data_IF_419903658764
#
_entry.id   IF_419903658764
#
_cell.length_a   1.000
_cell.length_b   1.000
_cell.length_c   1.000
_cell.angle_alpha   90.00
_cell.angle_beta   90.00
_cell.angle_gamma   90.00
#
_symmetry.space_group_name_H-M   'P 1'
#
loop_
_entity.id
_entity.type
_entity.pdbx_description
1 polymer ?
#
# COMPACT_ATOMS: atom_id res chain seq x y z
N UNK A 1 15.77 27.04 2.09
CA UNK A 1 14.92 25.81 2.25
C UNK A 1 14.51 25.84 1.05
N UNK A 2 14.37 24.73 0.94
CA UNK A 2 13.76 23.72 -0.51
C UNK A 2 12.41 24.03 -0.43
N UNK A 3 11.86 24.70 -1.11
CA UNK A 3 10.10 24.93 -1.27
C UNK A 3 10.00 23.42 -1.33
N UNK A 4 8.74 22.89 -0.39
CA UNK A 4 8.58 21.62 -0.21
C UNK A 4 7.49 20.77 -1.43
N UNK A 5 7.95 20.42 -1.87
CA UNK A 5 7.52 19.42 -3.32
C UNK A 5 5.96 19.42 -3.08
N UNK A 6 5.13 19.92 -4.03
CA UNK A 6 3.49 20.00 -3.42
C UNK A 6 3.25 18.68 -4.13
N UNK A 7 3.13 17.94 -2.84
CA UNK A 7 2.41 16.73 -2.48
C UNK A 7 1.43 16.41 -2.09
N UNK A 8 0.32 16.06 -3.11
CA UNK A 8 -1.31 16.09 -2.77
C UNK A 8 -1.89 14.67 -1.94
N UNK A 9 -0.93 13.61 -2.39
CA UNK A 9 -0.95 12.12 -2.05
C UNK A 9 0.33 11.77 -1.44
N UNK A 10 0.13 10.72 -0.03
CA UNK A 10 0.78 9.59 0.25
C UNK A 10 0.53 8.44 -0.03
N UNK A 11 0.89 7.37 -1.24
CA UNK A 11 0.57 6.21 -1.08
C UNK A 11 1.37 5.58 -0.09
N UNK A 12 0.99 4.54 0.68
CA UNK A 12 1.79 3.84 1.74
C UNK A 12 1.41 2.69 1.46
N UNK A 13 2.39 1.89 2.06
CA UNK A 13 1.98 0.27 2.74
C UNK A 13 2.81 0.42 4.19
N UNK A 14 2.73 -1.23 5.08
CA UNK A 14 3.79 -1.19 6.02
C UNK A 14 3.38 -2.67 6.10
N UNK A 15 5.16 -3.03 6.50
CA UNK A 15 5.14 -4.73 6.78
C UNK A 15 5.59 -4.31 8.76
N UNK A 16 4.97 -5.38 8.98
CA UNK A 16 4.62 -5.90 10.46
C UNK A 16 5.41 -6.90 11.03
N UNK A 17 5.83 -6.48 12.13
CA UNK A 17 6.13 -8.03 13.31
C UNK A 17 5.75 -7.91 14.15
N UNK A 18 4.94 -9.34 15.29
CA UNK A 18 4.57 -9.41 16.71
C UNK A 18 5.45 -9.23 17.20
N UNK A 19 4.96 -8.15 18.11
CA UNK A 19 5.68 -7.69 19.79
C UNK A 19 5.32 -9.19 20.51
N UNK A 20 6.23 -10.26 19.97
CA UNK A 20 6.19 -11.46 21.22
C UNK A 20 6.48 -10.82 22.60
N UNK A 21 7.02 -9.72 23.00
CA UNK A 21 7.19 -9.85 24.97
C UNK A 21 5.44 -9.66 25.27
N UNK A 22 4.85 -8.47 24.37
CA UNK A 22 3.55 -7.89 24.50
C UNK A 22 2.41 -9.24 24.45
N UNK A 23 3.11 -10.02 23.52
CA UNK A 23 1.70 -11.62 23.70
C UNK A 23 2.15 -12.01 24.63
N UNK A 24 3.72 -12.48 24.73
CA UNK A 24 3.77 -13.25 26.32
C UNK A 24 3.37 -12.73 27.51
N UNK A 25 3.19 -11.10 27.89
CA UNK A 25 3.07 -10.60 28.93
C UNK A 25 1.57 -10.59 28.83
N UNK A 26 0.81 -10.36 27.99
CA UNK A 26 -0.76 -10.36 28.17
C UNK A 26 -1.47 -11.78 27.92
N UNK A 27 -1.04 -12.57 27.04
CA UNK A 27 -2.20 -14.26 26.58
C UNK A 27 -1.36 -14.86 27.39
N UNK A 28 -0.12 -14.93 28.08
CA UNK A 28 0.79 -16.20 28.93
C UNK A 28 1.10 -15.61 30.54
N UNK A 29 0.40 -14.73 31.17
CA UNK A 29 0.38 -14.30 32.86
C UNK A 29 1.19 -15.08 33.72
N UNK A 30 2.60 -15.45 34.03
CA UNK A 30 3.19 -16.08 35.00
C UNK A 30 3.81 -17.14 34.61
N UNK A 31 3.76 -17.75 33.09
CA UNK A 31 4.14 -18.98 32.64
C UNK A 31 5.74 -18.18 31.81
N UNK A 32 6.20 -17.00 32.01
CA UNK A 32 7.71 -16.50 31.22
C UNK A 32 7.76 -17.18 29.91
N UNK A 33 7.43 -17.52 29.31
CA UNK A 33 7.46 -17.75 27.65
C UNK A 33 8.19 -16.57 27.11
N UNK A 34 9.52 -17.02 26.15
CA UNK A 34 9.94 -16.14 25.67
C UNK A 34 9.31 -15.88 24.32
N UNK A 35 9.70 -14.47 23.99
CA UNK A 35 8.89 -13.53 22.28
C UNK A 35 8.25 -14.79 21.43
N UNK A 36 9.28 -15.21 20.87
CA UNK A 36 8.85 -16.30 19.80
C UNK A 36 8.10 -17.55 19.95
N UNK A 37 8.47 -17.83 21.18
CA UNK A 37 7.48 -18.93 21.80
C UNK A 37 5.90 -18.93 21.97
N UNK A 38 5.89 -17.52 22.52
CA UNK A 38 4.77 -16.97 22.87
C UNK A 38 3.80 -16.60 21.59
N UNK A 39 4.46 -15.86 20.51
CA UNK A 39 3.89 -15.72 19.28
C UNK A 39 3.76 -17.20 18.28
N UNK A 40 4.66 -18.39 18.45
CA UNK A 40 3.88 -19.29 17.95
C UNK A 40 2.81 -19.83 18.61
N UNK A 41 2.71 -20.11 20.12
CA UNK A 41 1.86 -20.63 20.44
C UNK A 41 0.43 -20.03 20.58
N UNK A 42 0.51 -18.74 20.37
CA UNK A 42 -0.64 -17.66 20.28
C UNK A 42 -1.58 -18.12 18.77
N UNK A 43 -0.83 -18.03 17.90
CA UNK A 43 -0.93 -18.23 15.74
C UNK A 43 -1.57 -19.52 16.23
N UNK A 44 -1.29 -20.72 17.37
CA UNK A 44 -1.53 -21.84 17.10
C UNK A 44 -2.83 -21.83 17.46
N UNK A 45 -2.77 -21.48 19.21
CA UNK A 45 -4.59 -20.86 19.57
C UNK A 45 -5.49 -20.34 18.63
N UNK A 46 -4.98 -19.85 17.95
CA UNK A 46 -5.89 -18.65 16.66
C UNK A 46 -6.44 -20.26 15.78
N UNK A 47 -5.42 -20.48 15.21
CA UNK A 47 -5.53 -21.27 14.23
C UNK A 47 -6.40 -22.52 14.35
N UNK A 48 -6.39 -23.39 15.64
CA UNK A 48 -7.41 -24.26 16.46
C UNK A 48 -8.68 -23.57 16.07
N UNK A 49 -8.72 -22.12 17.02
CA UNK A 49 -10.22 -21.68 16.97
C UNK A 49 -10.93 -20.96 16.09
N UNK A 50 -9.89 -20.69 15.18
CA UNK A 50 -10.43 -19.86 13.92
C UNK A 50 -10.09 -20.37 13.02
N UNK A 51 -9.51 -20.81 12.89
CA UNK A 51 -8.70 -21.18 11.47
C UNK A 51 -8.04 -20.73 10.66
N UNK A 52 -7.15 -19.26 11.49
CA UNK A 52 -6.52 -18.67 10.96
C UNK A 52 -5.73 -18.04 12.09
N UNK A 53 -3.75 -18.30 11.07
CA UNK A 53 -3.33 -17.93 12.77
C UNK A 53 -3.00 -16.48 12.59
N UNK A 54 -3.68 -15.53 12.21
CA UNK A 54 -3.85 -13.63 11.68
C UNK A 54 -3.62 -13.70 13.30
N UNK A 55 -2.05 -12.79 13.79
CA UNK A 55 -2.24 -12.01 15.09
C UNK A 55 -2.95 -10.88 15.08
N UNK A 56 -4.12 -10.37 16.10
CA UNK A 56 -4.39 -8.58 15.93
C UNK A 56 -3.54 -7.64 16.23
N UNK A 57 -3.90 -6.69 15.27
CA UNK A 57 -3.35 -5.31 15.00
C UNK A 57 -2.53 -4.73 16.72
N UNK A 58 -3.52 -4.94 17.78
CA UNK A 58 -2.89 -4.62 18.57
C UNK A 58 -1.32 -5.04 19.21
N UNK A 59 -0.75 -6.45 18.84
CA UNK A 59 0.16 -7.20 19.12
C UNK A 59 1.55 -6.84 17.86
N UNK A 60 1.14 -6.28 17.05
CA UNK A 60 2.07 -5.53 15.99
C UNK A 60 2.66 -4.31 16.00
N UNK A 61 3.62 -4.60 15.44
CA UNK A 61 4.44 -2.92 15.34
C UNK A 61 4.98 -3.03 13.74
N UNK A 62 5.20 -1.85 12.94
CA UNK A 62 5.88 -1.82 11.70
C UNK A 62 7.15 -2.45 11.69
N UNK A 63 8.01 -2.87 11.12
CA UNK A 63 8.92 -3.04 10.78
C UNK A 63 9.52 -2.34 10.11
N UNK A 64 8.51 -2.26 8.84
CA UNK A 64 9.00 -1.04 7.38
C UNK A 64 7.89 -0.39 7.33
N UNK A 65 7.97 0.87 6.53
CA UNK A 65 6.98 1.84 5.90
C UNK A 65 7.95 2.56 5.38
N UNK A 66 7.07 1.75 3.71
CA UNK A 66 7.46 2.95 2.63
C UNK A 66 6.21 3.85 1.65
N UNK A 67 6.75 4.86 1.97
CA UNK A 67 5.79 5.96 1.36
C UNK A 67 6.01 6.18 -0.51
N UNK A 68 5.37 6.28 -1.20
CA UNK A 68 5.33 7.30 -2.49
C UNK A 68 4.83 8.47 -2.27
N UNK A 69 5.70 9.70 -2.55
CA UNK A 69 5.24 10.99 -2.35
C UNK A 69 4.41 11.28 -4.22
N UNK A 70 3.33 12.12 -4.06
CA UNK A 70 2.86 12.12 -5.41
C UNK A 70 2.22 13.42 -5.64
N UNK A 71 1.90 14.06 -6.80
CA UNK A 71 2.33 15.69 -7.00
C UNK A 71 0.28 15.68 -7.10
N UNK A 72 0.20 16.56 -7.25
CA UNK A 72 -1.34 17.22 -7.53
C UNK A 72 -1.72 16.61 -9.43
N UNK A 73 -0.85 16.39 -9.70
CA UNK A 73 -0.95 15.59 -11.53
C UNK A 73 -0.90 14.64 -11.20
N UNK A 74 -0.68 13.71 -10.05
CA UNK A 74 -0.29 11.72 -10.05
C UNK A 74 1.16 11.85 -10.46
N UNK A 75 1.55 12.84 -10.59
CA UNK A 75 2.95 12.00 -10.72
C UNK A 75 3.59 11.45 -9.54
N UNK A 76 4.21 10.88 -9.71
CA UNK A 76 5.15 9.81 -8.70
C UNK A 76 6.61 11.00 -8.78
N UNK A 77 6.75 11.69 -7.37
CA UNK A 77 7.78 12.46 -6.99
C UNK A 77 8.97 11.87 -6.17
N UNK A 78 8.39 11.22 -5.33
CA UNK A 78 9.59 10.23 -4.44
C UNK A 78 9.10 8.88 -4.16
N UNK A 79 9.92 7.75 -3.72
CA UNK A 79 10.05 6.67 -3.30
C UNK A 79 10.72 6.77 -1.68
N UNK A 80 9.79 6.66 -0.53
CA UNK A 80 10.95 6.72 0.59
C UNK A 80 10.90 5.67 1.58
N UNK A 81 11.33 4.70 2.13
CA UNK A 81 11.29 3.73 2.93
C UNK A 81 11.71 4.59 4.58
N UNK A 82 10.95 4.58 5.57
CA UNK A 82 11.18 5.48 7.03
C UNK A 82 12.30 4.64 7.85
N UNK A 83 13.10 5.64 8.66
CA UNK A 83 13.86 4.91 9.15
C UNK A 83 15.07 4.05 8.55
N UNK A 84 15.30 3.66 7.17
CA UNK A 84 16.53 2.91 6.67
C UNK A 84 17.75 3.76 7.01
N UNK A 85 18.42 2.72 7.50
CA UNK A 85 18.53 1.31 7.31
C UNK A 85 18.12 0.73 8.35
N UNK A 86 17.79 1.32 9.52
CA UNK A 86 17.84 0.98 11.11
C UNK A 86 16.13 0.79 10.84
N UNK A 87 15.51 1.09 10.57
CA UNK A 87 13.60 0.55 10.84
C UNK A 87 13.35 0.32 12.19
N UNK A 88 13.83 1.43 12.79
CA UNK A 88 12.70 1.60 14.36
C UNK A 88 11.60 2.17 14.46
N UNK A 89 10.59 0.68 14.79
CA UNK A 89 9.74 0.98 14.93
C UNK A 89 8.84 2.19 15.46
N UNK A 90 9.47 2.90 16.33
CA UNK A 90 9.18 4.18 16.99
C UNK A 90 9.42 5.48 16.45
N UNK A 91 10.28 5.55 15.58
CA UNK A 91 10.88 6.56 14.42
C UNK A 91 10.44 6.51 13.04
N UNK A 92 9.96 4.82 12.82
CA UNK A 92 8.96 5.20 12.00
C UNK A 92 7.65 5.74 11.71
N UNK A 93 7.05 5.42 12.98
CA UNK A 93 5.76 5.80 13.41
C UNK A 93 5.90 7.21 13.50
N UNK A 94 6.45 7.83 14.35
CA UNK A 94 6.93 9.35 14.61
C UNK A 94 7.08 10.11 13.34
N UNK A 95 7.78 9.45 12.40
CA UNK A 95 8.59 9.91 10.88
C UNK A 95 7.09 10.31 10.66
N UNK A 96 6.41 9.13 10.19
CA UNK A 96 5.49 8.87 9.02
C UNK A 96 3.90 10.30 10.26
N UNK A 97 3.99 10.06 11.02
CA UNK A 97 2.49 10.92 11.51
C UNK A 97 3.24 12.95 11.06
N UNK A 98 4.93 12.91 11.63
CA UNK A 98 5.39 14.16 11.37
C UNK A 98 5.73 14.38 10.23
N UNK A 99 5.75 13.69 9.35
CA UNK A 99 5.91 13.82 7.56
C UNK A 99 4.71 14.21 7.59
N UNK A 100 3.51 13.46 7.13
CA UNK A 100 2.10 14.20 6.71
C UNK A 100 1.63 15.45 7.20
N UNK A 101 1.92 15.35 8.64
CA UNK A 101 1.49 17.03 9.35
C UNK A 101 2.57 18.26 7.85
N UNK A 102 4.10 17.83 7.91
CA UNK A 102 5.07 18.49 7.86
C UNK A 102 4.49 19.02 6.04
N UNK A 103 3.88 18.23 4.78
CA UNK A 103 3.33 18.00 3.68
C UNK A 103 1.77 18.36 3.67
N UNK A 104 1.79 18.89 4.43
CA UNK A 104 -0.06 19.70 5.01
C UNK A 104 -1.11 18.75 4.77
N UNK A 105 -0.81 17.49 5.38
CA UNK A 105 -1.37 16.73 5.24
C UNK A 105 -2.12 15.84 3.87
N UNK A 106 -1.66 16.01 3.44
CA UNK A 106 -1.95 15.20 1.89
C UNK A 106 -2.84 13.83 2.10
N UNK A 107 -3.86 13.75 0.81
CA UNK A 107 -4.24 12.45 1.04
C UNK A 107 -3.38 11.48 1.25
N UNK A 108 -3.94 10.56 2.76
CA UNK A 108 -3.30 9.06 2.89
C UNK A 108 -4.03 7.92 1.59
N UNK A 109 -3.21 7.43 0.60
CA UNK A 109 -3.44 6.28 0.01
C UNK A 109 -3.34 4.75 0.03
N UNK A 110 -4.01 3.76 0.41
CA UNK A 110 -3.49 2.80 0.54
C UNK A 110 -4.44 1.02 0.29
N UNK A 111 -3.88 0.30 0.29
CA UNK A 111 -5.12 -0.87 -0.47
C UNK A 111 -5.20 -1.66 1.27
N UNK A 112 -6.31 -1.90 1.50
CA UNK A 112 -7.48 -2.42 2.32
C UNK A 112 -6.47 -1.55 3.99
N UNK A 113 -5.62 -0.34 4.26
CA UNK A 113 -5.03 0.14 4.76
C UNK A 113 -5.97 0.77 6.03
N UNK A 114 -7.57 0.92 6.00
CA UNK A 114 -8.21 1.37 6.73
C UNK A 114 -8.20 0.00 8.21
N UNK A 115 -8.16 -1.16 7.04
CA UNK A 115 -8.53 -2.80 8.09
C UNK A 115 -7.10 -3.13 8.69
N UNK A 116 -6.32 -2.25 8.27
CA UNK A 116 -4.93 -3.06 9.34
C UNK A 116 -4.30 -1.63 8.96
N UNK A 117 -3.28 -1.19 8.02
CA UNK A 117 -2.05 -0.13 8.46
C UNK A 117 -2.35 0.94 9.36
N UNK A 118 -3.63 1.67 9.39
CA UNK A 118 -3.64 2.55 9.86
C UNK A 118 -3.98 2.30 11.39
N UNK A 119 -4.84 1.32 11.42
CA UNK A 119 -5.07 0.58 12.67
C UNK A 119 -3.69 0.59 13.96
N UNK A 120 -2.67 -0.15 13.11
CA UNK A 120 -1.36 -1.18 13.47
C UNK A 120 -0.43 0.41 13.79
N UNK A 121 -0.43 1.60 12.81
CA UNK A 121 -0.16 2.94 13.15
C UNK A 121 -0.39 3.74 14.24
N UNK A 122 -1.86 3.64 14.71
CA UNK A 122 -2.84 3.98 15.63
C UNK A 122 -2.29 3.52 17.01
N UNK A 123 -2.38 2.32 16.71
CA UNK A 123 -1.98 1.65 18.63
C UNK A 123 -0.56 1.88 18.92
N UNK A 124 0.48 1.65 17.44
CA UNK A 124 1.94 1.91 17.77
C UNK A 124 2.25 3.75 18.09
N UNK A 125 1.44 4.70 17.50
CA UNK A 125 1.25 6.31 18.05
C UNK A 125 0.73 5.74 19.97
N UNK A 126 -0.64 5.13 19.81
CA UNK A 126 -0.53 5.16 21.53
C UNK A 126 0.38 4.54 22.14
N UNK A 127 1.18 3.48 21.81
CA UNK A 127 2.37 2.88 22.92
C UNK A 127 3.57 4.14 22.92
N UNK A 128 3.84 4.53 21.85
CA UNK A 128 4.75 5.14 22.09
C UNK A 128 4.91 6.85 22.50
N UNK A 129 3.09 6.79 23.02
CA UNK A 129 3.39 8.42 23.53
C UNK A 129 3.00 9.72 22.54
N UNK A 130 2.48 9.49 21.16
CA UNK A 130 2.85 10.46 19.93
C UNK A 130 1.32 10.97 20.09
N UNK A 131 1.16 12.22 20.31
CA UNK A 131 0.30 13.03 19.39
C UNK A 131 0.24 13.01 18.01
N UNK A 132 -1.28 13.02 17.63
CA UNK A 132 -1.78 12.60 16.57
C UNK A 132 -3.30 13.16 16.27
N UNK A 133 -3.33 14.48 17.10
CA UNK A 133 -5.07 15.27 17.05
C UNK A 133 -5.44 15.74 15.41
N UNK A 134 -4.95 16.17 14.76
CA UNK A 134 -5.02 16.21 13.44
C UNK A 134 -5.76 14.73 12.65
N UNK A 135 -5.45 13.48 12.82
CA UNK A 135 -5.47 12.72 12.51
C UNK A 135 -7.03 12.31 13.03
N UNK A 136 -6.83 12.02 14.00
CA UNK A 136 -8.06 11.81 15.12
C UNK A 136 -9.21 12.54 15.17
N UNK A 137 -9.39 13.72 14.95
CA UNK A 137 -9.95 14.90 15.28
C UNK A 137 -11.35 14.99 15.21
N UNK A 138 -11.41 14.37 16.49
CA UNK A 138 -12.74 13.67 16.71
C UNK A 138 -14.02 14.32 17.12
N UNK A 139 -12.74 16.13 17.52
CA UNK A 139 -14.01 17.01 17.99
C UNK A 139 -14.90 17.63 16.23
N UNK A 140 -14.02 17.34 15.05
CA UNK A 140 -14.60 17.98 13.84
C UNK A 140 -16.07 17.74 13.48
N UNK A 141 -16.79 17.51 12.71
CA UNK A 141 -17.82 17.33 11.60
C UNK A 141 -18.04 16.11 11.55
N UNK A 142 -18.90 15.12 11.44
CA UNK A 142 -18.19 13.65 11.38
C UNK A 142 -17.60 13.45 10.06
N UNK A 143 -18.14 14.30 8.83
CA UNK A 143 -17.78 14.04 7.69
C UNK A 143 -16.52 14.72 6.90
N UNK A 144 -15.50 15.32 8.07
CA UNK A 144 -14.08 16.34 8.00
C UNK A 144 -13.66 15.31 8.69
N UNK A 145 -13.98 14.24 9.23
CA UNK A 145 -12.82 13.25 10.74
C UNK A 145 -12.28 12.48 9.34
N UNK A 146 -10.66 12.50 9.56
CA UNK A 146 -9.81 11.87 8.92
C UNK A 146 -9.93 10.45 8.90
N UNK A 147 -10.64 9.72 9.56
CA UNK A 147 -10.89 8.54 10.29
C UNK A 147 -12.05 7.68 9.57
N UNK A 148 -13.13 8.96 8.96
CA UNK A 148 -14.17 8.45 8.54
C UNK A 148 -14.22 7.77 7.25
N UNK A 149 -14.58 6.42 7.47
CA UNK A 149 -14.38 5.68 6.25
C UNK A 149 -14.99 6.18 4.97
N UNK A 150 -15.93 7.26 4.76
CA UNK A 150 -16.35 7.70 3.14
C UNK A 150 -15.83 9.33 3.17
N UNK A 151 -14.76 9.74 4.18
CA UNK A 151 -13.91 10.78 3.96
C UNK A 151 -12.59 10.51 2.75
N UNK A 152 -12.77 10.09 1.56
CA UNK A 152 -11.77 10.18 0.77
C UNK A 152 -10.49 11.14 0.36
N UNK A 153 -11.12 12.19 0.98
CA UNK A 153 -9.82 13.73 1.03
C UNK A 153 -9.51 13.66 2.03
N UNK A 154 -9.50 12.67 3.10
CA UNK A 154 -8.62 12.47 3.91
C UNK A 154 -7.58 10.87 3.88
N UNK A 155 -8.52 9.95 3.45
CA UNK A 155 -7.57 8.91 3.33
C UNK A 155 -8.86 7.95 2.35
N UNK A 156 -8.24 7.45 1.03
CA UNK A 156 -8.50 7.00 -0.23
C UNK A 156 -7.79 5.62 0.18
N UNK A 157 -8.96 4.67 0.82
CA UNK A 157 -8.83 2.95 0.71
C UNK A 157 -9.14 2.59 -0.54
N UNK A 158 -8.18 2.08 -1.47
CA UNK A 158 -8.34 1.57 -2.89
C UNK A 158 -9.66 -0.08 -2.56
N UNK A 159 -9.20 -0.68 -1.51
CA UNK A 159 -10.22 -1.80 -1.40
C UNK A 159 -11.15 -1.55 -0.80
N UNK A 160 -11.31 -0.05 -0.03
CA UNK A 160 -13.02 0.43 -0.11
C UNK A 160 -14.07 0.94 -1.61
N UNK A 161 -12.79 1.19 -2.39
CA UNK A 161 -13.42 1.87 -3.38
C UNK A 161 -13.98 0.84 -4.55
N UNK A 162 -13.17 0.02 -4.46
CA UNK A 162 -13.56 -1.41 -5.64
C UNK A 162 -14.18 -2.34 -4.68
N UNK A 163 -14.38 -2.70 -3.28
CA UNK A 163 -15.17 -3.47 -2.72
C UNK A 163 -16.74 -2.79 -2.99
N UNK A 164 -16.90 -1.51 -3.46
CA UNK A 164 -18.16 -0.96 -3.00
C UNK A 164 -18.32 -0.51 -1.52
N UNK A 165 -17.72 -0.44 -0.79
CA UNK A 165 -17.21 -0.62 0.87
C UNK A 165 -17.81 -1.72 1.34
N UNK A 166 -17.36 -2.57 1.06
CA UNK A 166 -17.53 -4.26 1.75
C UNK A 166 -18.75 -5.10 0.73
N UNK A 167 -19.81 -4.40 -0.17
CA UNK A 167 -20.45 -4.84 -0.71
C UNK A 167 -20.02 -6.06 -1.39
N UNK A 168 -19.15 -5.97 -2.38
CA UNK A 168 -18.11 -7.02 -2.68
C UNK A 168 -16.82 -7.40 -2.68
N UNK A 169 -16.42 -8.86 -2.40
CA UNK A 169 -14.96 -9.05 -1.76
C UNK A 169 -14.12 -9.03 -3.00
N UNK A 170 -13.06 -8.44 -2.61
CA UNK A 170 -12.25 -8.42 -3.91
C UNK A 170 -11.07 -9.04 -3.97
N UNK A 171 -11.55 -10.16 -4.09
CA UNK A 171 -11.03 -11.29 -3.72
C UNK A 171 -9.48 -11.33 -4.76
N UNK A 172 -8.43 -12.12 -4.20
CA UNK A 172 -7.11 -11.72 -4.53
C UNK A 172 -6.73 -10.37 -4.33
N UNK A 173 -7.09 -9.45 -4.05
CA UNK A 173 -6.12 -8.18 -3.22
C UNK A 173 -5.98 -7.47 -4.26
N UNK A 174 -4.44 -6.68 -3.88
CA UNK A 174 -3.58 -5.84 -4.65
C UNK A 174 -2.58 -6.76 -5.37
N UNK A 175 -2.64 -7.59 -5.47
CA UNK A 175 -2.22 -8.85 -6.48
C UNK A 175 -2.79 -9.02 -8.03
N UNK A 176 -4.01 -9.24 -7.58
CA UNK A 176 -5.30 -9.56 -8.37
C UNK A 176 -4.94 -8.28 -9.26
N UNK A 177 -5.52 -6.79 -8.72
CA UNK A 177 -5.52 -5.50 -9.26
C UNK A 177 -4.44 -5.19 -10.15
N UNK A 178 -3.42 -5.60 -9.77
CA UNK A 178 -1.69 -4.83 -10.43
C UNK A 178 -1.65 -5.71 -11.14
N UNK A 179 -2.00 -7.31 -11.35
CA UNK A 179 -1.94 -8.02 -12.53
C UNK A 179 -2.58 -7.99 -13.70
N UNK A 180 -4.11 -7.60 -13.30
CA UNK A 180 -5.05 -6.66 -14.20
C UNK A 180 -4.42 -6.00 -15.05
N UNK A 181 -3.75 -4.81 -14.95
CA UNK A 181 -3.07 -3.86 -15.50
C UNK A 181 -1.45 -3.93 -15.78
N UNK A 182 -1.10 -5.18 -15.94
CA UNK A 182 -0.09 -5.77 -15.98
C UNK A 182 1.04 -5.43 -15.42
N UNK A 183 0.82 -4.47 -14.25
CA UNK A 183 1.71 -4.68 -12.82
C UNK A 183 2.37 -5.70 -12.70
N UNK A 184 3.79 -6.29 -11.43
CA UNK A 184 4.04 -7.59 -10.89
C UNK A 184 2.93 -8.42 -10.13
N UNK A 185 2.45 -7.24 -9.22
CA UNK A 185 1.65 -7.66 -7.99
C UNK A 185 3.15 -8.82 -7.10
N UNK A 186 2.21 -9.39 -5.90
CA UNK A 186 2.69 -10.32 -5.16
C UNK A 186 3.87 -10.95 -6.07
N UNK A 187 5.01 -10.69 -5.73
CA UNK A 187 5.98 -10.96 -6.74
C UNK A 187 7.40 -11.51 -5.74
N UNK A 188 7.33 -11.86 -4.84
CA UNK A 188 7.99 -12.39 -3.73
C UNK A 188 7.66 -12.49 -2.47
N UNK A 189 8.17 -11.95 -1.31
CA UNK A 189 7.84 -12.72 0.25
C UNK A 189 6.22 -12.80 0.56
N UNK A 190 5.71 -13.61 0.81
CA UNK A 190 4.11 -13.10 1.40
C UNK A 190 4.68 -13.04 2.93
N UNK A 191 3.30 -11.82 3.27
CA UNK A 191 3.37 -11.65 4.53
C UNK A 191 3.49 -12.65 6.07
N UNK A 192 2.87 -13.63 5.25
CA UNK A 192 3.59 -14.81 6.47
C UNK A 192 4.95 -15.18 7.13
N UNK A 193 5.92 -14.69 6.14
CA UNK A 193 7.30 -14.95 6.09
C UNK A 193 8.26 -13.75 6.60
N UNK A 194 7.23 -12.39 6.94
CA UNK A 194 8.28 -11.02 7.30
C UNK A 194 8.85 -11.27 8.60
N UNK A 195 7.99 -12.06 9.51
CA UNK A 195 8.18 -12.42 10.86
C UNK A 195 9.69 -12.97 10.89
N UNK A 196 9.76 -14.36 9.93
CA UNK A 196 11.29 -14.85 9.64
C UNK A 196 12.37 -14.33 8.97
N UNK A 197 11.66 -13.49 8.13
CA UNK A 197 12.96 -12.46 7.42
C UNK A 197 13.02 -11.42 8.79
N UNK A 198 12.66 -10.99 9.34
CA UNK A 198 12.67 -10.17 10.69
C UNK A 198 13.72 -11.00 11.71
N UNK A 199 13.32 -11.68 12.02
CA UNK A 199 14.62 -12.91 12.57
C UNK A 199 15.41 -12.76 12.33
N UNK A 200 15.38 -13.08 10.81
CA UNK A 200 16.96 -13.45 10.14
C UNK A 200 17.45 -12.45 10.33
N UNK A 201 17.56 -11.47 10.74
CA UNK A 201 17.89 -9.92 10.09
C UNK A 201 17.51 -9.47 8.92
N UNK A 202 16.89 -10.23 7.98
CA UNK A 202 16.72 -9.71 6.66
C UNK A 202 15.72 -8.28 6.70
N UNK A 203 15.87 -7.79 7.12
CA UNK A 203 15.00 -6.41 7.32
C UNK A 203 15.29 -5.58 6.32
N UNK A 204 16.35 -5.24 5.33
CA UNK A 204 16.37 -4.71 3.92
C UNK A 204 15.62 -5.57 2.66
N UNK A 205 15.10 -6.86 2.68
CA UNK A 205 14.45 -7.74 1.63
C UNK A 205 12.98 -7.33 2.07
N UNK A 206 12.77 -6.97 3.52
CA UNK A 206 11.30 -6.43 3.86
C UNK A 206 10.82 -5.30 3.40
N UNK A 207 11.89 -4.58 3.18
CA UNK A 207 12.21 -3.30 2.59
C UNK A 207 11.26 -2.82 1.03
N UNK A 208 12.34 -4.00 0.35
CA UNK A 208 12.27 -4.18 -0.73
C UNK A 208 11.10 -4.97 -1.49
N UNK A 209 10.48 -5.29 -0.66
CA UNK A 209 8.38 -5.70 -1.27
C UNK A 209 7.81 -5.16 -0.87
N UNK A 210 7.89 -4.49 0.39
CA UNK A 210 7.05 -3.31 0.94
C UNK A 210 7.31 -2.10 -0.31
N UNK A 211 8.60 -1.68 -1.14
CA UNK A 211 8.33 -0.68 -2.39
C UNK A 211 7.94 -1.21 -3.07
N UNK A 212 7.44 -2.54 -3.53
CA UNK A 212 6.74 -3.23 -5.02
C UNK A 212 5.32 -3.49 -4.27
N UNK A 213 5.18 -3.23 -3.35
CA UNK A 213 3.24 -3.37 -3.31
C UNK A 213 2.84 -1.63 -2.96
N UNK A 214 4.28 -0.32 -2.48
CA UNK A 214 3.65 0.83 -2.68
C UNK A 214 3.25 0.91 -4.51
N UNK A 215 4.21 0.73 -4.96
CA UNK A 215 4.68 0.53 -6.27
C UNK A 215 3.02 0.42 -7.33
N UNK A 216 2.50 -1.03 -6.61
CA UNK A 216 1.62 -1.50 -7.83
C UNK A 216 0.25 -0.87 -6.54
N UNK A 217 0.27 -0.75 -5.70
CA UNK A 217 -0.42 0.86 -5.05
C UNK A 217 -0.70 1.67 -5.49
N UNK A 218 0.03 2.46 -6.22
CA UNK A 218 0.69 3.62 -7.26
C UNK A 218 -0.18 3.58 -8.62
N UNK A 219 0.15 2.21 -8.92
CA UNK A 219 -0.25 1.99 -10.43
C UNK A 219 -1.66 2.14 -10.25
N UNK A 220 -2.86 0.54 -9.53
CA UNK A 220 -4.09 0.28 -9.49
C UNK A 220 -4.64 1.90 -8.69
N UNK A 221 -3.94 2.82 -8.10
CA UNK A 221 -4.33 4.44 -7.81
C UNK A 221 -4.67 5.31 -9.12
N UNK A 222 -3.56 5.10 -9.48
CA UNK A 222 -3.70 5.96 -11.25
C UNK A 222 -4.89 5.31 -12.55
N UNK A 223 -5.13 3.80 -12.19
CA UNK A 223 -6.26 3.26 -12.60
C UNK A 223 -7.18 3.29 -12.14
N UNK A 224 -7.59 3.86 -10.48
CA UNK A 224 -8.47 4.43 -10.24
C UNK A 224 -8.89 5.66 -10.48
N UNK A 225 -8.20 6.77 -11.36
CA UNK A 225 -8.09 7.96 -11.43
C UNK A 225 -8.50 7.84 -12.79
N UNK A 226 -8.44 6.89 -13.73
CA UNK A 226 -8.77 6.76 -14.87
C UNK A 226 -10.95 6.72 -14.70
N UNK A 227 -10.69 5.65 -13.93
CA UNK A 227 -12.35 5.08 -13.60
C UNK A 227 -13.07 6.01 -13.32
N UNK A 228 -12.33 7.23 -12.01
CA UNK A 228 -13.23 8.24 -11.70
C UNK A 228 -13.35 9.75 -12.55
N UNK A 229 -12.78 9.40 -13.89
CA UNK A 229 -12.85 10.33 -14.51
C UNK A 229 -11.56 11.36 -14.13
N UNK A 230 -10.80 11.50 -13.63
CA UNK A 230 -9.45 12.14 -13.44
C UNK A 230 -8.45 12.24 -13.74
N UNK A 231 -8.34 11.43 -15.01
CA UNK A 231 -7.14 10.97 -15.94
C UNK A 231 -8.08 10.53 -17.04
N UNK A 232 -7.58 10.75 -18.20
CA UNK A 232 -7.90 10.11 -19.44
C UNK A 232 -7.28 8.83 -19.36
N UNK A 233 -7.26 8.02 -20.20
CA UNK A 233 -6.40 6.03 -20.28
C UNK A 233 -4.95 7.28 -20.83
N UNK A 234 -5.14 7.97 -21.97
CA UNK A 234 -3.50 8.16 -22.17
C UNK A 234 -2.87 9.19 -21.11
N UNK A 235 -3.18 9.47 -20.63
CA UNK A 235 -2.67 10.71 -19.36
C UNK A 235 -2.22 9.54 -18.40
N UNK A 236 -2.94 8.14 -17.84
CA UNK A 236 -2.32 7.34 -17.22
C UNK A 236 -1.29 6.61 -17.68
N UNK A 237 -1.29 6.23 -19.51
CA UNK A 237 -0.43 5.85 -20.08
C UNK A 237 1.16 6.75 -19.93
N UNK A 238 1.13 8.17 -19.80
CA UNK A 238 2.09 8.75 -19.54
C UNK A 238 2.63 8.76 -18.46
N UNK A 239 1.84 9.12 -17.42
CA UNK A 239 2.27 9.02 -16.19
C UNK A 239 3.09 7.41 -15.48
N UNK A 240 2.58 6.32 -16.22
CA UNK A 240 2.95 4.57 -16.16
C UNK A 240 3.85 4.92 -16.58
N UNK A 241 4.62 5.67 -17.80
CA UNK A 241 5.81 5.68 -18.91
C UNK A 241 6.86 6.56 -17.77
N UNK A 242 6.96 7.98 -17.04
CA UNK A 242 7.04 8.37 -16.45
C UNK A 242 7.98 7.82 -15.33
N UNK A 243 6.84 7.32 -14.42
CA UNK A 243 7.39 6.14 -13.35
C UNK A 243 8.15 5.26 -13.28
N UNK A 244 7.88 4.54 -14.81
CA UNK A 244 8.83 3.36 -15.04
C UNK A 244 10.40 4.10 -15.38
N UNK A 245 10.36 5.00 -16.21
CA UNK A 245 11.27 5.76 -16.71
C UNK A 245 12.19 6.03 -14.68
N UNK A 246 11.30 6.82 -14.20
CA UNK A 246 11.97 7.20 -12.34
C UNK A 246 12.67 5.98 -11.61
N UNK A 247 11.97 4.31 -11.99
CA UNK A 247 12.23 3.03 -11.55
C UNK A 247 13.34 3.11 -12.09
N UNK A 248 13.83 3.25 -13.37
CA UNK A 248 15.01 2.27 -14.07
C UNK A 248 16.04 3.53 -14.00
N UNK A 249 16.15 4.98 -13.47
CA UNK A 249 16.90 5.48 -13.12
C UNK A 249 17.49 5.30 -11.85
N UNK A 250 16.70 4.56 -10.82
CA UNK A 250 17.52 3.97 -9.29
C UNK A 250 17.35 3.07 -9.24
N UNK A 251 17.25 1.65 -10.22
CA UNK A 251 17.22 0.12 -10.37
C UNK A 251 18.93 -0.20 -9.75
N UNK A 252 19.48 0.65 -10.13
CA UNK A 252 21.12 0.44 -10.15
C UNK A 252 21.36 0.07 -8.54
N UNK A 253 20.77 1.05 -8.29
CA UNK A 253 21.20 1.36 -6.67
C UNK A 253 20.17 0.68 -5.64
N UNK A 254 18.69 0.59 -6.32
CA UNK A 254 17.83 -0.07 -5.13
C UNK A 254 17.75 -1.75 -5.54
N UNK A 255 18.28 -2.87 -5.21
CA UNK A 255 17.64 -4.19 -5.68
C UNK A 255 15.80 -4.16 -5.89
N UNK A 256 15.19 -4.23 -4.65
CA UNK A 256 13.79 -3.83 -5.38
C UNK A 256 13.25 -3.44 -6.03
N UNK A 257 13.74 -2.18 -6.59
CA UNK A 257 13.84 -2.15 -8.34
C UNK A 257 13.59 -2.27 -9.52
N UNK A 258 14.95 -2.89 -9.16
CA UNK A 258 15.44 -3.47 -10.24
C UNK A 258 14.61 -5.33 -10.61
N UNK A 259 14.25 -5.82 -9.19
CA UNK A 259 13.84 -6.91 -9.36
C UNK A 259 11.98 -6.60 -9.65
N UNK A 260 11.57 -5.68 -9.35
CA UNK A 260 10.05 -4.84 -9.68
C UNK A 260 10.54 -4.74 -11.53
N UNK A 261 11.16 -4.07 -12.06
CA UNK A 261 11.22 -4.21 -13.61
C UNK A 261 11.66 -5.37 -14.28
N UNK A 262 12.12 -6.05 -13.37
CA UNK A 262 12.29 -7.66 -13.96
C UNK A 262 11.28 -8.63 -14.48
N UNK A 263 10.21 -7.70 -13.69
CA UNK A 263 8.84 -8.32 -13.68
C UNK A 263 7.43 -7.41 -14.00
N UNK A 264 8.04 -6.39 -14.77
CA UNK A 264 7.18 -5.25 -15.64
C UNK A 264 6.67 -5.92 -16.66
N UNK A 265 5.12 -5.75 -17.03
CA UNK A 265 3.83 -5.97 -17.73
C UNK A 265 3.53 -4.51 -18.37
N UNK A 266 3.00 -4.27 -19.26
CA UNK A 266 1.88 -3.23 -19.60
C UNK A 266 0.59 -3.93 -20.00
N UNK A 267 -0.07 -3.03 -19.69
CA UNK A 267 -1.39 -2.93 -20.04
C UNK A 267 -1.57 -3.06 -21.45
N UNK A 268 -2.91 -4.40 -21.78
CA UNK A 268 -3.30 -4.06 -22.85
C UNK A 268 -4.69 -4.14 -22.65
N UNK A 269 -5.17 -3.35 -23.47
CA UNK A 269 -6.70 -3.54 -23.58
C UNK A 269 -7.39 -4.52 -23.79
N UNK A 270 -8.21 -5.40 -23.33
CA UNK A 270 -8.80 -6.65 -23.68
C UNK A 270 -10.25 -6.01 -24.53
N UNK A 271 -9.32 -6.12 -25.94
CA UNK A 271 -10.54 -6.12 -27.06
C UNK A 271 -10.56 -7.19 -27.74
N UNK A 272 -11.88 -7.84 -27.78
CA UNK A 272 -12.10 -8.98 -28.60
C UNK A 272 -11.68 -8.97 -30.32
N UNK A 273 -10.68 -9.38 -30.46
CA UNK A 273 -9.72 -9.26 -31.85
C UNK A 273 -11.19 -9.37 -32.94
N UNK A 274 -11.70 -9.92 -32.71
CA UNK A 274 -13.80 -10.21 -33.63
C UNK A 274 -14.18 -9.00 -33.89
N UNK A 275 -13.75 -8.03 -32.74
CA UNK A 275 -15.11 -6.70 -32.86
C UNK A 275 -13.93 -5.93 -33.76
N UNK A 276 -12.31 -5.68 -33.19
CA UNK A 276 -11.77 -5.10 -34.41
C UNK A 276 -11.90 -5.39 -36.00
N UNK A 277 -11.98 -6.66 -36.07
CA UNK A 277 -12.29 -6.71 -37.86
C UNK A 277 -13.70 -6.25 -38.77
N UNK A 278 -14.44 -6.26 -37.62
CA UNK A 278 -16.12 -6.03 -38.12
C UNK A 278 -15.87 -4.48 -38.38
N UNK A 279 -15.06 -3.42 -37.76
CA UNK A 279 -14.95 -2.41 -37.79
C UNK A 279 -14.01 -1.91 -39.23
N UNK A 280 -13.25 -2.51 -39.58
CA UNK A 280 -12.77 -2.15 -40.73
C UNK A 280 -13.14 -2.71 -42.31
N UNK A 281 -14.30 -4.15 -41.69
CA UNK A 281 -14.90 -4.33 -43.08
C UNK A 281 -16.19 -3.12 -43.33
N UNK A 282 -16.61 -2.66 -42.18
CA UNK A 282 -18.30 -1.89 -42.56
C UNK A 282 -17.13 -0.50 -43.33
N UNK A 283 -16.01 -0.61 -43.08
CA UNK A 283 -15.45 1.30 -43.44
C UNK A 283 -15.37 1.00 -45.27
N UNK A 284 -15.15 -0.24 -45.62
CA UNK A 284 -14.43 -0.97 -47.00
C UNK A 284 -15.98 -0.33 -47.91
N UNK A 285 -17.06 -0.93 -47.33
CA UNK A 285 -18.17 -1.03 -48.14
C UNK A 285 -19.23 0.22 -48.38
N UNK A 286 -17.90 1.86 -48.23
CA UNK A 286 -19.45 3.10 -48.41
C UNK A 286 -18.60 4.15 -49.72
N UNK A 287 -18.61 3.20 -50.39
CA UNK A 287 -17.95 3.63 -52.01
C UNK A 287 -18.88 3.76 -52.86
N UNK A 288 -19.87 4.37 -53.73
CA UNK A 288 -20.97 4.41 -54.40
C UNK A 288 -20.10 4.03 -55.41
N UNK A 289 -20.64 3.45 -56.98
CA UNK A 289 -19.60 3.82 -58.23
C UNK A 289 -20.42 5.17 -58.81
N UNK A 290 -19.53 5.35 -59.44
CA UNK A 290 -19.95 6.85 -60.27
C UNK A 290 -20.75 6.04 -61.99
#
# INVERSE_FOLDING_TARGET
>A
MSTPQNVSYLIFDIETVADGALVSKIRYPGENLGPEEAIQRHRAELMEQFGKDILPATFMLPACLVVAKVGPDFRLLDLVSLDEPKYRPHLIVKNFWQGWKRYNKPVLVTFNGRGYDLPVLEFAAYRYGLSVPEWFNIGAPSYEQSRNRYNVSSHLDLYDLFSNYGAVRVSGGLNLMANIIGKPGKSGIDGSQVQDYYNAGRTQEIADYCRCDVLDTYFVFLRSRVMLGRLSLDDEHKLVADAKSWIEARAGSQPGLKHYLDHWGDWQPPIDEKVAEEKTSEGAASEPPA
#
